data_IF_451929084056
#
_entry.id   IF_451929084056
#
_cell.length_a   1.000
_cell.length_b   1.000
_cell.length_c   1.000
_cell.angle_alpha   90.00
_cell.angle_beta   90.00
_cell.angle_gamma   90.00
#
_symmetry.space_group_name_H-M   'P 1'
#
loop_
_entity.id
_entity.type
_entity.pdbx_description
1 polymer ?
#
# COMPACT_ATOMS: atom_id res chain seq x y z
N UNK A 1 -35.47 52.00 6.91
CA UNK A 1 -35.48 50.93 6.77
C UNK A 1 -34.73 50.31 6.20
N UNK A 2 -33.74 49.21 7.55
CA UNK A 2 -32.67 48.74 6.63
C UNK A 2 -32.91 47.38 6.00
N UNK A 3 -31.80 47.52 4.71
CA UNK A 3 -32.28 45.90 4.06
C UNK A 3 -30.98 45.35 4.41
N UNK A 4 -31.49 43.79 4.88
CA UNK A 4 -30.55 43.32 5.69
C UNK A 4 -30.09 41.90 4.37
N UNK A 5 -29.14 41.91 4.13
CA UNK A 5 -28.04 41.22 3.18
C UNK A 5 -27.60 40.31 4.00
N UNK A 6 -28.71 38.88 3.28
CA UNK A 6 -28.19 37.46 3.85
C UNK A 6 -27.26 37.36 3.01
N UNK A 7 -25.71 36.98 3.61
CA UNK A 7 -24.78 36.11 3.11
C UNK A 7 -24.74 34.40 3.39
N UNK A 8 -24.74 34.28 2.03
CA UNK A 8 -25.14 32.80 2.11
C UNK A 8 -23.49 32.35 1.93
N UNK A 9 -23.39 31.78 3.52
CA UNK A 9 -21.87 31.06 3.87
C UNK A 9 -21.93 29.74 3.21
N UNK A 10 -21.75 29.62 1.71
CA UNK A 10 -20.94 28.26 0.71
C UNK A 10 -20.45 27.52 1.52
N UNK A 11 -20.60 26.74 2.67
CA UNK A 11 -19.87 25.61 3.14
C UNK A 11 -19.29 24.23 1.76
N UNK A 12 -17.57 24.75 1.77
CA UNK A 12 -17.01 23.99 0.62
C UNK A 12 -16.94 22.79 1.14
N UNK A 13 -17.35 21.69 1.28
CA UNK A 13 -17.26 20.29 1.59
C UNK A 13 -16.29 19.68 0.78
N UNK A 14 -14.50 19.87 1.82
CA UNK A 14 -13.39 19.61 1.28
C UNK A 14 -13.60 18.33 0.96
N UNK A 15 -13.85 17.60 -0.19
CA UNK A 15 -14.25 15.91 -0.35
C UNK A 15 -12.32 15.73 -0.58
N UNK A 16 -11.55 15.23 0.25
CA UNK A 16 -9.69 14.58 -0.23
C UNK A 16 -10.15 13.28 -1.24
N UNK A 17 -9.99 13.47 -2.36
CA UNK A 17 -9.65 12.66 -3.21
C UNK A 17 -8.89 11.14 -2.96
N UNK A 18 -9.33 10.53 -2.73
CA UNK A 18 -9.08 8.99 -2.41
C UNK A 18 -8.20 8.86 -4.06
N UNK A 19 -6.63 8.76 -3.98
CA UNK A 19 -5.44 8.11 -4.86
C UNK A 19 -5.90 6.92 -5.46
N UNK A 20 -6.79 7.18 -6.22
CA UNK A 20 -7.09 5.85 -6.96
C UNK A 20 -5.76 5.73 -8.29
N UNK A 21 -5.26 4.10 -8.23
CA UNK A 21 -4.60 3.92 -9.49
C UNK A 21 -4.61 2.44 -9.71
N UNK A 22 -4.14 2.24 -10.60
CA UNK A 22 -4.21 0.77 -11.33
C UNK A 22 -3.33 0.39 -10.82
N UNK A 23 -3.29 -1.04 -10.51
CA UNK A 23 -2.47 -2.44 -10.18
C UNK A 23 -2.87 -3.19 -11.51
N UNK A 24 -1.21 -3.28 -12.13
CA UNK A 24 -1.66 -4.22 -12.81
C UNK A 24 -0.60 -5.50 -12.49
N UNK A 25 -1.28 -6.30 -11.83
CA UNK A 25 -0.40 -7.92 -11.40
C UNK A 25 0.10 -8.84 -12.88
N UNK A 26 1.57 -8.98 -12.68
CA UNK A 26 2.18 -9.42 -14.05
C UNK A 26 1.48 -10.73 -13.77
N UNK A 27 2.82 -11.12 -12.97
CA UNK A 27 3.35 -12.84 -12.47
C UNK A 27 3.19 -12.86 -11.16
N UNK A 28 2.89 -14.60 -10.99
CA UNK A 28 3.02 -14.80 -9.54
C UNK A 28 4.19 -16.06 -9.38
N UNK A 29 4.87 -15.98 -8.52
CA UNK A 29 6.17 -17.01 -8.14
C UNK A 29 5.71 -17.71 -6.88
N UNK A 30 5.52 -19.09 -6.78
CA UNK A 30 4.72 -19.61 -5.75
C UNK A 30 6.25 -20.06 -5.43
N UNK A 31 6.17 -19.75 -3.71
CA UNK A 31 6.81 -20.16 -2.64
C UNK A 31 6.70 -21.26 -2.28
N UNK A 32 5.42 -21.91 -2.84
CA UNK A 32 4.70 -23.19 -1.32
C UNK A 32 3.64 -22.87 -1.05
N UNK A 33 2.48 -24.02 -0.72
CA UNK A 33 1.93 -24.13 -0.35
C UNK A 33 1.56 -24.91 1.15
N UNK A 34 1.31 -23.94 2.21
CA UNK A 34 1.16 -24.43 3.37
C UNK A 34 -0.40 -24.19 3.86
N UNK A 35 -0.23 -25.28 5.33
CA UNK A 35 -1.45 -25.30 5.87
C UNK A 35 -1.59 -23.96 7.05
N UNK A 36 -2.65 -23.24 7.16
CA UNK A 36 -2.41 -22.16 7.86
C UNK A 36 -3.99 -21.92 8.46
N UNK A 37 -3.86 -22.00 9.90
CA UNK A 37 -4.98 -21.70 10.90
C UNK A 37 -5.01 -19.93 11.00
N UNK A 38 -6.55 -19.59 10.34
CA UNK A 38 -7.03 -18.05 10.06
C UNK A 38 -8.52 -18.02 11.47
N UNK A 39 -8.63 -17.34 11.99
CA UNK A 39 -9.65 -17.29 13.09
C UNK A 39 -10.45 -18.53 13.42
N UNK A 40 -9.60 -19.36 13.52
CA UNK A 40 -9.82 -21.70 13.99
C UNK A 40 -10.15 -21.88 12.89
N UNK A 41 -10.22 -21.77 11.51
CA UNK A 41 -10.27 -22.27 10.60
C UNK A 41 -8.98 -22.95 9.36
N UNK A 42 -9.13 -24.00 9.37
CA UNK A 42 -7.89 -24.29 8.66
C UNK A 42 -8.07 -24.14 6.93
N UNK A 43 -7.28 -23.44 6.17
CA UNK A 43 -7.19 -23.68 4.80
C UNK A 43 -5.35 -23.80 4.81
N UNK A 44 -5.54 -23.79 2.96
CA UNK A 44 -3.98 -23.98 2.64
C UNK A 44 -3.88 -22.88 2.00
N UNK A 45 -2.77 -21.66 2.00
CA UNK A 45 -2.11 -20.75 1.37
C UNK A 45 -1.26 -21.06 0.73
N UNK A 46 -1.26 -20.66 -0.23
CA UNK A 46 -0.36 -19.96 -1.43
C UNK A 46 0.32 -19.21 -1.03
N UNK A 47 1.84 -19.11 -0.56
CA UNK A 47 2.91 -18.60 -0.58
C UNK A 47 3.69 -17.81 -1.70
N UNK A 48 3.85 -16.46 -1.90
CA UNK A 48 4.96 -16.40 -3.18
C UNK A 48 4.73 -15.04 -2.91
N UNK A 49 5.19 -13.92 -4.29
CA UNK A 49 5.50 -12.86 -4.02
C UNK A 49 4.69 -12.78 -5.92
N UNK A 50 4.68 -11.61 -6.20
CA UNK A 50 4.05 -11.36 -7.57
C UNK A 50 4.74 -10.02 -7.61
N UNK A 51 5.23 -9.56 -9.45
CA UNK A 51 5.31 -8.80 -9.72
C UNK A 51 4.05 -7.99 -10.45
N UNK A 52 4.41 -6.57 -9.97
CA UNK A 52 3.46 -5.46 -10.15
C UNK A 52 3.62 -4.23 -10.83
N UNK A 53 3.03 -3.50 -12.11
CA UNK A 53 3.21 -2.20 -12.63
C UNK A 53 1.92 -1.43 -12.43
N UNK A 54 2.27 -0.14 -12.44
CA UNK A 54 1.53 1.06 -11.92
C UNK A 54 1.22 1.62 -13.19
N UNK A 55 0.28 2.46 -13.19
CA UNK A 55 -0.05 3.07 -14.80
C UNK A 55 1.55 4.11 -15.33
N UNK A 56 2.18 4.29 -14.34
CA UNK A 56 3.51 5.13 -15.02
C UNK A 56 4.37 4.56 -15.44
N UNK A 57 4.25 3.00 -15.39
CA UNK A 57 5.30 2.29 -15.95
C UNK A 57 6.44 1.66 -14.55
N UNK A 58 5.81 2.13 -13.55
CA UNK A 58 6.75 1.85 -12.52
C UNK A 58 6.59 0.21 -11.84
N UNK A 59 7.66 -0.31 -11.69
CA UNK A 59 7.74 -1.70 -11.10
C UNK A 59 7.85 -1.92 -9.89
N UNK A 60 7.15 -3.15 -8.99
CA UNK A 60 7.30 -3.39 -7.69
C UNK A 60 7.46 -5.27 -7.78
N UNK A 61 8.01 -5.49 -6.72
CA UNK A 61 7.79 -7.12 -5.76
C UNK A 61 6.21 -6.03 -5.20
N UNK A 62 5.51 -7.32 -5.08
CA UNK A 62 4.34 -7.38 -4.23
C UNK A 62 3.97 -8.75 -3.51
N UNK A 63 3.54 -8.68 -2.15
CA UNK A 63 2.93 -9.40 -1.93
C UNK A 63 1.69 -9.19 -0.96
N UNK A 64 0.74 -10.55 -0.50
CA UNK A 64 -0.60 -10.28 -0.84
C UNK A 64 -0.68 -10.07 1.26
N UNK A 65 -2.10 -8.89 1.10
CA UNK A 65 -2.01 -8.91 2.93
C UNK A 65 -3.43 -9.40 3.44
N UNK A 66 -3.87 -9.58 2.69
CA UNK A 66 -5.17 -10.13 2.86
C UNK A 66 -5.46 -11.46 2.73
N UNK A 67 -5.69 -12.77 3.86
CA UNK A 67 -5.68 -13.61 3.61
C UNK A 67 -7.56 -14.46 3.02
N UNK A 68 -8.44 -13.62 3.35
CA UNK A 68 -9.77 -14.13 2.68
C UNK A 68 -10.17 -13.43 1.59
N UNK A 69 -9.38 -12.68 0.86
CA UNK A 69 -10.09 -12.61 -0.85
C UNK A 69 -8.58 -12.92 -1.79
N UNK A 70 -9.16 -13.49 -3.00
CA UNK A 70 -7.93 -13.94 -4.01
C UNK A 70 -7.42 -12.75 -4.87
N UNK A 71 -6.42 -12.82 -4.75
CA UNK A 71 -5.43 -11.92 -5.79
C UNK A 71 -6.00 -12.08 -7.21
N UNK A 72 -6.04 -10.80 -8.04
CA UNK A 72 -6.44 -10.76 -9.04
C UNK A 72 -5.29 -10.54 -10.38
N UNK A 73 -4.93 -11.13 -11.34
CA UNK A 73 -4.10 -10.98 -12.13
C UNK A 73 -4.42 -10.25 -13.68
N UNK A 74 -3.89 -9.46 -13.88
CA UNK A 74 -4.40 -8.59 -14.69
C UNK A 74 -3.96 -7.22 -14.16
N UNK A 75 -4.86 -6.04 -14.77
CA UNK A 75 -5.39 -4.47 -14.32
C UNK A 75 -6.33 -4.65 -13.47
N UNK A 76 -6.46 -4.26 -12.57
CA UNK A 76 -7.27 -3.50 -11.15
C UNK A 76 -7.54 -2.17 -10.65
N UNK A 77 -7.94 -1.24 -10.69
CA UNK A 77 -8.13 -0.28 -9.92
C UNK A 77 -8.38 -0.07 -8.00
N UNK A 78 -6.89 -0.03 -7.52
CA UNK A 78 -7.24 -0.25 -6.30
C UNK A 78 -6.52 1.19 -5.75
N UNK A 79 -7.53 1.01 -4.84
CA UNK A 79 -7.16 2.60 -3.61
C UNK A 79 -5.76 2.68 -2.64
N UNK A 80 -5.12 3.36 -3.47
CA UNK A 80 -4.03 3.54 -2.75
C UNK A 80 -3.37 4.19 -1.30
N UNK A 81 -3.13 3.55 -0.83
CA UNK A 81 -2.35 3.94 1.05
C UNK A 81 -1.00 3.90 0.88
N UNK A 82 -0.54 5.86 1.01
CA UNK A 82 0.82 5.93 1.24
C UNK A 82 1.04 5.37 2.46
N UNK A 83 2.68 5.64 2.60
CA UNK A 83 3.40 4.67 3.88
C UNK A 83 3.23 5.96 4.89
N UNK A 84 2.98 6.86 5.06
CA UNK A 84 2.78 7.99 5.84
C UNK A 84 1.39 7.81 6.20
N UNK A 85 0.48 7.35 6.11
CA UNK A 85 -1.10 6.77 6.66
C UNK A 85 -1.61 5.41 6.86
N UNK A 86 -0.23 4.52 7.07
CA UNK A 86 -0.25 3.00 7.28
C UNK A 86 -0.37 3.08 8.69
N UNK A 87 -1.16 1.87 8.99
CA UNK A 87 -1.00 1.69 10.63
C UNK A 87 0.21 1.05 11.14
N UNK A 88 0.33 0.90 12.50
CA UNK A 88 1.26 0.49 12.64
C UNK A 88 2.01 -1.00 12.03
N UNK A 89 0.78 -1.81 12.26
CA UNK A 89 0.80 -3.22 11.31
C UNK A 89 1.34 -2.84 10.23
N UNK A 90 0.49 -2.33 9.43
CA UNK A 90 1.13 -2.09 8.12
C UNK A 90 2.54 -1.50 8.04
N UNK A 91 3.06 -1.19 8.94
CA UNK A 91 4.36 -0.34 8.85
C UNK A 91 5.62 -1.45 8.76
N UNK A 92 4.72 -2.66 10.06
CA UNK A 92 5.57 -3.72 10.29
C UNK A 92 5.37 -4.87 9.66
N UNK A 93 5.04 -4.14 8.35
CA UNK A 93 4.98 -5.68 7.21
C UNK A 93 5.54 -4.75 6.00
N UNK A 94 5.50 -3.53 5.60
CA UNK A 94 6.28 -3.11 5.01
C UNK A 94 7.94 -2.82 5.38
N UNK A 95 8.52 -2.97 6.50
CA UNK A 95 9.30 -2.99 7.11
C UNK A 95 10.06 -4.36 6.80
N UNK A 96 9.00 -5.36 6.93
CA UNK A 96 9.81 -6.58 7.15
C UNK A 96 9.99 -6.94 5.49
N UNK A 97 9.02 -6.61 4.33
CA UNK A 97 9.16 -6.43 2.91
C UNK A 97 10.19 -6.23 2.51
N UNK A 98 10.84 -4.90 2.90
CA UNK A 98 11.44 -3.68 3.19
C UNK A 98 13.59 -4.83 3.21
N UNK A 99 13.03 -5.17 4.51
CA UNK A 99 14.55 -5.87 5.15
C UNK A 99 14.76 -7.67 4.30
N UNK A 100 13.71 -7.83 4.24
CA UNK A 100 13.85 -9.27 3.85
C UNK A 100 13.54 -10.22 2.65
N UNK A 101 13.16 -9.41 1.77
CA UNK A 101 12.25 -9.73 0.38
C UNK A 101 13.86 -9.57 -0.37
N UNK A 102 13.98 -10.67 -1.46
CA UNK A 102 15.37 -11.58 -1.60
C UNK A 102 15.44 -10.56 -3.13
N UNK A 103 14.13 -10.04 -3.13
CA UNK A 103 14.45 -9.53 -4.83
C UNK A 103 14.55 -7.75 -4.78
N UNK A 104 14.08 -7.46 -3.81
CA UNK A 104 14.62 -6.00 -3.50
C UNK A 104 16.30 -5.91 -3.04
N UNK A 105 17.34 -6.31 -3.45
CA UNK A 105 18.64 -6.53 -3.56
C UNK A 105 18.82 -6.88 -1.69
N UNK A 106 18.32 -7.25 -1.14
CA UNK A 106 18.46 -7.49 0.50
C UNK A 106 19.51 -9.17 0.57
N UNK A 107 20.66 -9.12 1.31
CA UNK A 107 20.80 -10.58 1.69
C UNK A 107 20.07 -11.38 2.29
N UNK A 108 19.81 -12.66 1.62
CA UNK A 108 19.26 -13.80 2.82
C UNK A 108 20.12 -15.07 3.44
N UNK A 109 20.26 -15.03 3.98
CA UNK A 109 20.98 -15.96 5.31
C UNK A 109 21.12 -17.57 4.09
N UNK A 110 22.29 -17.58 3.76
CA UNK A 110 22.39 -19.24 2.73
C UNK A 110 22.10 -20.08 2.96
N UNK A 111 21.64 -20.45 4.39
CA UNK A 111 21.45 -21.92 4.83
C UNK A 111 19.90 -21.54 4.47
N UNK A 112 19.03 -20.89 3.97
CA UNK A 112 17.57 -20.57 3.66
C UNK A 112 17.87 -20.39 1.97
N UNK A 113 16.75 -20.95 1.02
CA UNK A 113 16.94 -20.58 -0.52
C UNK A 113 15.75 -19.53 -0.57
N UNK A 114 15.99 -18.97 -1.98
CA UNK A 114 15.53 -17.77 -2.26
C UNK A 114 13.82 -18.01 -1.66
N UNK A 115 13.35 -19.03 -2.11
CA UNK A 115 11.50 -19.34 -2.04
C UNK A 115 11.28 -19.50 -0.80
N UNK A 116 12.68 -20.30 0.25
CA UNK A 116 12.17 -20.00 1.67
C UNK A 116 12.18 -18.73 2.47
N UNK A 117 12.90 -17.70 2.07
CA UNK A 117 12.73 -16.62 2.64
C UNK A 117 11.27 -16.22 1.80
N UNK A 118 10.83 -16.30 0.96
CA UNK A 118 9.39 -15.68 0.16
C UNK A 118 7.88 -16.10 0.92
N UNK A 119 8.67 -17.47 1.20
CA UNK A 119 7.16 -18.15 2.03
C UNK A 119 7.59 -17.46 3.22
N UNK A 120 8.55 -17.35 3.88
CA UNK A 120 8.57 -17.07 5.61
C UNK A 120 8.29 -15.46 5.59
N UNK A 121 8.55 -14.64 4.45
CA UNK A 121 8.44 -13.46 4.94
C UNK A 121 6.34 -13.18 4.65
N UNK A 122 5.93 -14.38 3.43
CA UNK A 122 4.69 -13.92 2.73
C UNK A 122 3.95 -14.61 4.11
N UNK A 123 3.96 -15.18 5.30
CA UNK A 123 3.90 -15.37 6.48
C UNK A 123 4.13 -14.36 7.55
N UNK A 124 4.76 -13.96 8.09
CA UNK A 124 5.42 -12.69 8.63
C UNK A 124 4.74 -11.53 8.51
N UNK A 125 4.43 -11.46 7.37
CA UNK A 125 3.22 -10.11 6.65
C UNK A 125 2.18 -10.51 7.29
N UNK A 126 1.52 -11.56 6.79
CA UNK A 126 -0.12 -11.99 7.58
C UNK A 126 -0.24 -12.11 9.20
N UNK A 127 1.23 -12.47 9.67
CA UNK A 127 0.88 -12.20 11.00
C UNK A 127 1.03 -11.46 11.70
N UNK A 128 1.78 -9.99 11.77
CA UNK A 128 1.09 -8.96 12.21
C UNK A 128 0.32 -8.00 11.41
N UNK A 129 -0.15 -8.38 10.32
CA UNK A 129 -1.69 -7.76 10.00
C UNK A 129 -2.56 -8.42 10.73
N UNK A 130 -2.73 -9.70 11.15
CA UNK A 130 -3.59 -10.11 11.68
C UNK A 130 -3.52 -10.33 13.22
N UNK A 131 -2.67 -10.46 14.04
CA UNK A 131 -1.92 -10.55 15.32
C UNK A 131 -1.08 -9.14 15.42
N UNK A 132 -0.73 -9.43 17.23
CA UNK A 132 0.09 -8.27 17.43
C UNK A 132 1.32 -8.69 18.42
N UNK A 133 1.33 -10.42 18.50
CA UNK A 133 2.02 -11.13 19.26
C UNK A 133 3.44 -11.95 18.65
N UNK A 134 3.33 -11.27 17.50
CA UNK A 134 4.70 -11.79 16.46
C UNK A 134 5.17 -13.19 16.49
N UNK A 135 3.77 -14.31 16.37
CA UNK A 135 4.56 -15.31 16.35
C UNK A 135 3.11 -16.36 15.50
N UNK A 136 3.81 -17.10 15.11
CA UNK A 136 2.94 -18.40 14.38
C UNK A 136 2.62 -19.81 14.95
N UNK A 137 2.72 -19.47 16.18
CA UNK A 137 2.49 -20.38 17.20
C UNK A 137 1.24 -20.36 17.71
N UNK A 138 0.37 -19.34 17.92
CA UNK A 138 -0.98 -18.60 18.37
C UNK A 138 -1.21 -17.43 18.14
N UNK A 139 -2.29 -16.94 18.29
CA UNK A 139 -3.33 -15.80 17.83
C UNK A 139 -4.32 -16.21 16.62
N UNK A 140 -4.77 -15.19 16.26
CA UNK A 140 -5.44 -15.48 14.84
C UNK A 140 -5.42 -16.05 13.80
N UNK A 141 -4.14 -15.93 13.38
CA UNK A 141 -2.76 -16.03 12.25
C UNK A 141 -2.12 -17.39 12.63
N UNK A 142 -1.94 -18.50 12.39
CA UNK A 142 -0.69 -19.10 12.90
C UNK A 142 -0.56 -20.16 11.99
N UNK A 143 0.66 -20.73 11.25
CA UNK A 143 1.17 -21.72 10.88
C UNK A 143 0.24 -22.93 11.48
N UNK A 144 -0.80 -24.09 10.91
CA UNK A 144 -0.85 -25.12 11.23
C UNK A 144 0.45 -26.58 11.62
N UNK A 145 -0.14 -26.80 12.30
CA UNK A 145 0.87 -27.97 13.13
C UNK A 145 1.39 -28.85 12.06
N UNK A 146 0.96 -29.35 10.88
CA UNK A 146 1.32 -30.01 9.98
C UNK A 146 2.59 -29.29 8.65
N UNK A 147 2.31 -27.63 8.57
CA UNK A 147 3.28 -26.76 8.44
C UNK A 147 4.89 -27.36 8.70
N UNK A 148 5.54 -26.52 7.30
CA UNK A 148 6.87 -26.74 7.67
C UNK A 148 7.39 -26.06 8.97
N UNK A 149 7.94 -26.99 9.96
CA UNK A 149 8.80 -26.05 10.90
C UNK A 149 9.75 -25.02 10.66
N UNK A 150 10.46 -25.70 9.74
CA UNK A 150 11.82 -24.53 8.77
C UNK A 150 11.08 -23.36 8.40
N UNK A 151 9.98 -23.13 7.39
CA UNK A 151 9.45 -22.38 7.59
C UNK A 151 9.39 -20.83 8.30
N UNK A 152 8.76 -21.95 9.05
CA UNK A 152 7.55 -21.55 10.63
C UNK A 152 9.49 -20.55 11.35
N UNK A 153 10.14 -21.33 11.46
CA UNK A 153 11.15 -20.52 12.15
C UNK A 153 12.04 -19.59 11.54
N UNK A 154 12.08 -19.68 9.96
CA UNK A 154 12.42 -18.40 9.44
C UNK A 154 12.03 -17.50 9.46
N UNK A 155 10.22 -17.28 9.49
CA UNK A 155 9.46 -16.43 9.86
C UNK A 155 9.33 -15.37 11.28
N UNK A 156 9.46 -16.73 12.17
CA UNK A 156 9.55 -15.93 13.50
C UNK A 156 10.58 -15.71 13.82
N UNK A 157 11.68 -16.02 12.76
CA UNK A 157 13.22 -15.01 12.96
C UNK A 157 12.91 -13.37 12.37
N UNK A 158 12.48 -12.99 11.44
CA UNK A 158 12.11 -12.34 10.70
C UNK A 158 10.84 -11.33 12.17
N UNK A 159 9.88 -12.28 12.60
CA UNK A 159 8.89 -11.34 13.48
C UNK A 159 9.78 -10.67 14.46
N UNK A 160 10.71 -11.32 15.39
CA UNK A 160 11.27 -11.45 16.20
C UNK A 160 12.78 -10.43 16.34
N UNK A 161 13.13 -10.32 14.92
CA UNK A 161 13.82 -8.83 14.41
C UNK A 161 13.13 -7.30 13.99
N UNK A 162 11.58 -7.35 14.14
CA UNK A 162 10.87 -6.17 14.28
C UNK A 162 10.76 -5.04 15.10
N UNK A 163 11.93 -3.99 15.03
CA UNK A 163 11.79 -3.09 15.74
C UNK A 163 10.97 -2.57 16.32
N UNK A 164 10.60 -2.25 17.74
CA UNK A 164 9.48 -1.70 18.58
C UNK A 164 8.81 -0.58 18.22
N UNK A 165 9.34 0.41 17.34
CA UNK A 165 9.07 1.36 16.59
C UNK A 165 9.98 1.50 15.05
N UNK A 166 8.95 1.00 14.44
CA UNK A 166 9.22 0.72 13.05
C UNK A 166 9.17 2.39 12.36
N UNK A 167 9.92 2.87 11.45
CA UNK A 167 9.98 4.08 10.94
C UNK A 167 10.15 3.98 9.37
N UNK A 168 9.53 4.48 8.82
CA UNK A 168 9.49 4.33 7.46
C UNK A 168 10.03 4.83 6.48
N UNK A 169 10.44 6.14 7.56
CA UNK A 169 11.17 7.28 6.66
C UNK A 169 12.71 7.00 5.46
N UNK A 170 13.11 5.49 6.03
CA UNK A 170 14.30 5.45 4.86
C UNK A 170 13.67 4.35 3.93
N UNK A 171 12.77 4.16 4.08
CA UNK A 171 11.91 2.67 3.10
C UNK A 171 11.08 3.86 2.21
N UNK A 172 11.51 4.32 0.84
CA UNK A 172 11.30 4.89 -0.36
C UNK A 172 10.14 4.82 -0.94
N UNK A 173 10.44 3.06 -0.63
CA UNK A 173 8.59 2.70 -1.68
C UNK A 173 7.78 2.00 -1.35
N UNK A 174 7.41 1.79 -0.44
CA UNK A 174 6.17 1.05 0.42
C UNK A 174 4.61 1.34 -0.16
N UNK A 175 3.70 1.07 -0.89
CA UNK A 175 1.94 1.62 -0.85
C UNK A 175 1.58 0.24 -0.63
N UNK A 176 0.10 0.89 -0.15
CA UNK A 176 -0.25 -0.65 0.14
C UNK A 176 -1.94 -0.05 -0.98
N UNK A 177 -2.10 -0.98 -2.22
CA UNK A 177 -3.02 -0.88 -2.83
C UNK A 177 -4.61 -1.61 -1.88
N UNK A 178 -5.60 -1.09 -1.98
CA UNK A 178 -6.73 -1.69 -1.13
C UNK A 178 -7.62 -2.10 -2.17
N UNK A 179 -8.43 -2.81 -2.50
CA UNK A 179 -9.74 -3.19 -2.90
C UNK A 179 -10.86 -4.07 -2.49
N UNK A 180 -11.98 -3.83 -2.44
CA UNK A 180 -12.96 -3.98 -2.10
C UNK A 180 -13.51 -5.87 -2.42
N UNK A 181 -12.91 -6.27 -3.21
CA UNK A 181 -13.00 -7.50 -3.99
C UNK A 181 -12.33 -8.29 -4.15
N UNK A 182 -10.91 -7.96 -4.25
CA UNK A 182 -9.94 -8.33 -4.84
C UNK A 182 -8.73 -8.21 -3.33
N UNK A 183 -7.68 -9.27 -3.37
CA UNK A 183 -6.70 -9.20 -2.03
C UNK A 183 -6.27 -7.66 -2.35
N UNK A 184 -6.28 -7.08 -1.09
CA UNK A 184 -4.97 -5.99 -0.74
C UNK A 184 -3.78 -6.62 -0.96
N UNK A 185 -3.23 -5.68 -2.02
CA UNK A 185 -1.24 -5.91 -2.17
C UNK A 185 -0.57 -5.18 -1.60
N UNK A 186 0.79 -5.10 -0.51
CA UNK A 186 1.78 -4.63 -0.33
C UNK A 186 2.92 -4.71 -1.36
N UNK A 187 3.14 -3.49 -2.00
CA UNK A 187 4.19 -3.36 -3.04
C UNK A 187 5.33 -2.55 -2.56
N UNK A 188 6.72 -2.51 -3.31
CA UNK A 188 7.57 -2.37 -2.70
C UNK A 188 8.41 -2.44 -3.89
N UNK A 189 9.41 -1.25 -4.11
CA UNK A 189 9.44 -0.65 -5.40
C UNK A 189 11.19 -1.54 -5.74
N UNK A 190 11.22 -1.47 -7.34
CA UNK A 190 12.50 -2.19 -7.54
C UNK A 190 13.08 -0.88 -8.19
N UNK A 191 14.34 -1.10 -7.40
CA UNK A 191 15.12 0.55 -7.61
C UNK A 191 14.46 1.51 -7.59
N UNK A 192 15.09 2.46 -7.25
CA UNK A 192 14.96 3.59 -6.66
C UNK A 192 14.07 4.50 -7.95
N UNK A 193 12.80 4.56 -8.24
CA UNK A 193 11.89 4.88 -9.21
C UNK A 193 11.27 6.48 -8.14
N UNK A 194 11.38 7.11 -8.69
CA UNK A 194 11.02 9.01 -8.24
C UNK A 194 9.42 8.59 -8.09
N UNK A 195 9.01 9.69 -6.57
CA UNK A 195 7.86 8.62 -6.31
C UNK A 195 6.71 9.23 -7.35
N UNK A 196 5.38 8.78 -7.11
CA UNK A 196 4.13 8.86 -7.84
C UNK A 196 4.05 9.80 -7.69
N UNK A 197 4.66 11.10 -8.86
CA UNK A 197 4.82 12.36 -8.25
C UNK A 197 3.06 13.11 -8.36
N UNK A 198 2.83 12.88 -7.04
CA UNK A 198 1.34 13.74 -6.76
C UNK A 198 0.78 14.90 -7.91
N UNK A 199 0.17 13.31 -8.88
CA UNK A 199 -0.37 14.31 -9.94
C UNK A 199 -1.51 15.47 -9.74
N UNK A 200 -1.06 16.65 -10.22
CA UNK A 200 -1.65 17.67 -9.94
C UNK A 200 -3.13 17.61 -9.61
N UNK A 201 -3.53 17.55 -8.94
CA UNK A 201 -4.81 17.31 -8.56
C UNK A 201 -5.61 17.95 -9.56
N UNK A 202 -6.54 17.94 -10.50
CA UNK A 202 -7.58 18.64 -11.35
C UNK A 202 -8.07 20.26 -9.88
N UNK A 203 -8.46 19.63 -8.97
CA UNK A 203 -8.64 21.03 -8.26
C UNK A 203 -7.75 22.17 -8.19
N UNK A 204 -6.21 22.08 -8.65
CA UNK A 204 -5.51 22.89 -8.42
C UNK A 204 -5.23 23.64 -9.73
N UNK A 205 -5.74 22.67 -10.73
CA UNK A 205 -5.97 23.45 -12.62
C UNK A 205 -6.79 24.30 -11.90
N UNK A 206 -7.99 23.60 -11.37
CA UNK A 206 -9.13 24.37 -11.64
C UNK A 206 -9.10 25.85 -10.25
N UNK A 207 -8.35 25.64 -9.70
CA UNK A 207 -8.17 26.83 -8.38
C UNK A 207 -7.17 28.08 -9.41
N UNK A 208 -5.83 27.64 -10.19
CA UNK A 208 -5.23 28.10 -11.12
C UNK A 208 -5.89 28.83 -12.20
N UNK A 209 -7.23 27.76 -12.61
CA UNK A 209 -8.06 28.84 -13.78
C UNK A 209 -9.15 29.80 -13.27
N UNK A 210 -9.30 29.29 -11.78
CA UNK A 210 -10.31 30.05 -11.85
C UNK A 210 -9.55 31.87 -10.91
N UNK A 211 -8.36 31.77 -10.45
CA UNK A 211 -7.60 32.97 -10.33
C UNK A 211 -7.33 33.69 -11.35
N UNK A 212 -7.01 32.91 -12.34
CA UNK A 212 -6.54 33.47 -14.17
C UNK A 212 -8.37 34.08 -14.55
N UNK A 213 -9.01 33.45 -14.24
CA UNK A 213 -10.44 34.03 -14.34
C UNK A 213 -11.26 35.12 -13.63
N UNK A 214 -11.09 35.53 -12.59
CA UNK A 214 -11.40 36.28 -11.66
C UNK A 214 -10.19 37.84 -11.74
N UNK A 215 -8.76 37.62 -12.80
CA UNK A 215 -7.86 38.68 -13.06
C UNK A 215 -8.35 39.31 -14.31
N UNK A 216 -8.51 38.27 -15.15
CA UNK A 216 -9.48 38.31 -16.27
C UNK A 216 -10.87 39.82 -16.11
N UNK A 217 -11.66 39.22 -15.46
CA UNK A 217 -12.84 39.74 -15.46
C UNK A 217 -12.74 41.21 -14.67
N UNK A 218 -11.64 41.34 -13.76
CA UNK A 218 -11.32 42.52 -13.08
C UNK A 218 -10.98 43.70 -13.63
N UNK A 219 -9.82 43.21 -14.96
CA UNK A 219 -8.89 44.09 -15.91
C UNK A 219 -10.23 44.43 -16.73
N UNK A 220 -11.61 43.46 -17.29
CA UNK A 220 -12.57 44.04 -18.25
C UNK A 220 -13.31 44.77 -17.52
N UNK A 221 -13.41 45.06 -16.24
CA UNK A 221 -14.25 45.95 -15.68
C UNK A 221 -13.45 47.52 -15.77
N UNK A 222 -12.14 47.26 -15.47
CA UNK A 222 -11.27 48.40 -15.11
C UNK A 222 -11.21 49.48 -16.52
N UNK A 223 -10.82 48.32 -17.93
CA UNK A 223 -11.59 49.13 -19.08
C UNK A 223 -12.77 50.09 -19.69
N UNK A 224 -13.71 49.35 -18.73
CA UNK A 224 -15.15 49.77 -18.98
C UNK A 224 -15.05 51.37 -18.29
N UNK A 225 -14.48 51.52 -17.23
CA UNK A 225 -14.33 52.61 -16.76
C UNK A 225 -13.38 53.39 -16.37
N UNK A 226 -12.40 53.68 -17.78
CA UNK A 226 -11.88 54.44 -18.16
C UNK A 226 -11.94 55.11 -19.93
N UNK A 227 -13.11 54.71 -20.23
CA UNK A 227 -13.84 55.08 -21.11
C UNK A 227 -15.23 56.07 -21.15
N UNK A 228 -15.27 56.98 -19.62
CA UNK A 228 -16.19 57.95 -19.65
C UNK A 228 -15.34 59.23 -19.24
#
# INVERSE_FOLDING_TARGET
MRKIFLALLGVLLLTTPALADNINILNYENAGSYGVIYRGHYKTAYLGQFNAALDDGSEYIGYCVDLPQNAHFGTADYDMLASDRFSQRQREAAWLMHEYDPDLGNAYDPNYGRHDTMAALQLAIWEVIYDENHSLYDGTFKLSNNGSWYIRNLANAFLSAIPRDVNLASIDYSVIGQHSRYQDVLLGGVGSPTPPSATPEPATALLLASSMGVLAWNRRRKIKNTRA
#
